data_IF_494234854096
#
_entry.id   IF_494234854096
#
_cell.length_a   1.000
_cell.length_b   1.000
_cell.length_c   1.000
_cell.angle_alpha   90.00
_cell.angle_beta   90.00
_cell.angle_gamma   90.00
#
_symmetry.space_group_name_H-M   'P 1'
#
loop_
_entity.id
_entity.type
_entity.pdbx_description
1 polymer ?
#
# COMPACT_ATOMS: atom_id res chain seq x y z
N UNK A 1 -20.38 23.18 5.31
CA UNK A 1 -20.52 22.33 5.97
C UNK A 1 -20.67 20.82 5.87
N UNK A 2 -19.66 20.31 5.62
CA UNK A 2 -19.06 18.79 4.95
C UNK A 2 -20.69 17.72 5.83
N UNK A 3 -21.05 16.85 5.59
CA UNK A 3 -21.43 15.90 6.56
C UNK A 3 -21.00 15.28 7.13
N UNK A 4 -20.97 14.88 8.42
CA UNK A 4 -20.20 14.69 9.37
C UNK A 4 -21.34 13.12 9.85
N UNK A 5 -20.97 11.83 9.93
CA UNK A 5 -21.81 11.05 10.30
C UNK A 5 -21.21 10.37 11.32
N UNK A 6 -22.13 9.16 12.13
CA UNK A 6 -22.08 9.12 13.46
C UNK A 6 -21.50 7.72 13.36
N UNK A 7 -21.42 6.97 14.50
CA UNK A 7 -20.46 5.80 14.43
C UNK A 7 -21.26 4.94 13.67
N UNK A 8 -22.54 4.79 13.84
CA UNK A 8 -23.33 3.45 13.20
C UNK A 8 -23.53 3.61 11.80
N UNK A 9 -23.61 4.72 11.18
CA UNK A 9 -23.49 5.12 9.98
C UNK A 9 -22.09 4.73 9.24
N UNK A 10 -20.95 4.98 10.06
CA UNK A 10 -19.54 4.24 9.69
C UNK A 10 -19.78 2.93 9.54
N UNK A 11 -20.37 1.85 10.40
CA UNK A 11 -20.32 0.51 10.77
C UNK A 11 -20.99 -0.06 9.88
N UNK A 12 -22.43 0.35 9.67
CA UNK A 12 -23.45 0.15 8.19
C UNK A 12 -22.98 0.20 6.98
N UNK A 13 -21.46 1.77 6.70
CA UNK A 13 -20.57 1.56 5.47
C UNK A 13 -19.56 0.46 5.66
N UNK A 14 -18.90 0.18 6.81
CA UNK A 14 -18.47 -1.47 6.41
C UNK A 14 -18.68 -2.12 6.71
N UNK A 15 -19.88 -2.61 6.69
CA UNK A 15 -20.69 -3.78 6.38
C UNK A 15 -21.12 -3.99 4.88
N UNK A 16 -21.55 -3.02 4.19
CA UNK A 16 -21.43 -2.68 2.85
C UNK A 16 -20.44 -3.20 2.17
N UNK A 17 -19.14 -2.50 2.37
CA UNK A 17 -17.48 -2.79 2.14
C UNK A 17 -17.42 -4.00 2.05
N UNK A 18 -17.55 -4.60 3.47
CA UNK A 18 -17.22 -6.11 3.39
C UNK A 18 -18.16 -7.43 2.30
N UNK A 19 -18.93 -6.84 1.79
CA UNK A 19 -19.35 -8.12 0.78
C UNK A 19 -18.58 -7.88 -0.35
N UNK A 20 -17.04 -6.76 -0.24
CA UNK A 20 -16.23 -7.35 -0.99
C UNK A 20 -15.00 -6.56 -0.76
N UNK A 21 -14.00 -7.67 0.33
CA UNK A 21 -13.09 -7.63 0.81
C UNK A 21 -11.91 -7.17 -0.12
N UNK A 22 -11.75 -7.79 -0.90
CA UNK A 22 -10.79 -7.06 -2.13
C UNK A 22 -10.66 -6.03 -2.91
N UNK A 23 -11.83 -5.74 -2.21
CA UNK A 23 -12.53 -4.03 -2.91
C UNK A 23 -12.32 -3.10 -1.57
N UNK A 24 -12.22 -3.66 -0.19
CA UNK A 24 -12.56 -2.47 0.52
C UNK A 24 -12.08 -1.49 0.96
N UNK A 25 -10.55 -1.31 0.47
CA UNK A 25 -9.28 -0.33 0.20
C UNK A 25 -10.11 0.53 -1.02
N UNK A 26 -10.96 0.48 -1.79
CA UNK A 26 -11.30 1.19 -2.67
C UNK A 26 -12.37 2.11 -2.55
N UNK A 27 -13.01 1.58 -1.15
CA UNK A 27 -14.26 2.00 -0.69
C UNK A 27 -14.40 3.67 -0.26
N UNK A 28 -14.69 4.44 0.23
CA UNK A 28 -14.65 5.94 0.07
C UNK A 28 -14.49 6.38 1.50
N UNK A 29 -14.89 5.31 2.82
CA UNK A 29 -15.06 5.45 4.04
C UNK A 29 -14.00 5.19 4.08
N UNK A 30 -12.52 4.87 3.82
CA UNK A 30 -11.12 4.55 4.64
C UNK A 30 -10.80 5.72 4.46
N UNK A 31 -11.04 6.54 3.74
CA UNK A 31 -10.44 7.86 3.08
C UNK A 31 -11.40 9.39 3.80
N UNK A 32 -12.50 8.68 5.24
CA UNK A 32 -12.88 9.88 5.83
C UNK A 32 -11.85 10.09 6.78
N UNK A 33 -12.23 11.49 6.77
CA UNK A 33 -11.16 12.52 8.20
C UNK A 33 -12.42 12.95 8.71
N UNK A 34 -11.43 12.94 10.26
CA UNK A 34 -12.29 13.67 11.15
C UNK A 34 -13.29 12.78 11.67
N UNK A 35 -14.22 12.65 13.34
CA UNK A 35 -14.61 12.40 14.30
C UNK A 35 -16.19 11.82 13.96
N UNK A 36 -16.53 10.65 14.66
CA UNK A 36 -18.51 11.00 14.86
C UNK A 36 -19.08 11.57 15.53
N UNK A 37 -20.03 12.11 15.04
CA UNK A 37 -20.55 12.84 15.22
C UNK A 37 -21.47 12.92 16.99
N UNK A 38 -21.49 11.58 17.06
CA UNK A 38 -22.14 11.00 18.30
C UNK A 38 -20.86 10.96 19.80
N UNK A 39 -19.94 10.14 19.03
CA UNK A 39 -18.94 9.53 19.86
C UNK A 39 -17.75 10.23 20.04
N UNK A 40 -17.66 11.24 19.46
CA UNK A 40 -16.27 12.09 19.16
C UNK A 40 -14.90 11.07 18.84
N UNK A 41 -15.29 9.79 18.46
CA UNK A 41 -14.07 8.65 17.86
C UNK A 41 -13.95 9.13 16.55
N UNK A 42 -12.39 8.94 16.12
CA UNK A 42 -11.83 9.46 14.95
C UNK A 42 -12.84 8.22 13.91
N UNK A 43 -13.18 8.46 12.36
CA UNK A 43 -13.53 7.57 11.72
C UNK A 43 -12.56 6.40 11.24
N UNK A 44 -11.41 6.36 11.29
CA UNK A 44 -10.08 5.73 11.37
C UNK A 44 -10.41 4.52 12.07
N UNK A 45 -10.91 5.02 13.58
CA UNK A 45 -10.65 4.00 14.59
C UNK A 45 -11.88 3.53 14.51
N UNK A 46 -13.21 3.76 14.31
CA UNK A 46 -14.51 3.14 14.10
C UNK A 46 -13.91 1.72 13.19
N UNK A 47 -13.26 2.27 11.85
CA UNK A 47 -13.03 1.57 10.82
C UNK A 47 -11.96 0.09 11.26
N UNK A 48 -11.19 0.57 11.63
CA UNK A 48 -9.33 0.08 12.38
C UNK A 48 -10.50 -1.44 13.00
N UNK A 49 -11.48 -0.74 14.19
CA UNK A 49 -11.85 -1.85 15.07
C UNK A 49 -12.73 -2.78 14.62
N UNK A 50 -13.62 -2.08 13.38
CA UNK A 50 -14.71 -2.96 12.89
C UNK A 50 -13.72 -4.42 11.56
N UNK A 51 -12.50 -3.80 11.32
CA UNK A 51 -11.62 -5.07 10.46
C UNK A 51 -11.20 -5.97 11.53
N UNK A 52 -10.61 -5.75 12.72
CA UNK A 52 -10.25 -6.58 13.77
C UNK A 52 -11.30 -7.26 14.31
N UNK A 53 -12.71 -6.87 14.56
CA UNK A 53 -13.62 -7.96 14.56
C UNK A 53 -13.57 -8.79 13.59
N UNK A 54 -13.74 -8.42 12.51
CA UNK A 54 -14.04 -9.30 11.12
C UNK A 54 -12.98 -9.75 10.20
N UNK A 55 -12.08 -9.73 11.13
CA UNK A 55 -10.65 -9.93 10.39
C UNK A 55 -10.24 -11.27 9.38
N UNK A 56 -10.71 -12.72 9.81
CA UNK A 56 -11.08 -13.92 9.20
C UNK A 56 -12.11 -13.38 8.09
N UNK A 57 -12.84 -12.78 7.99
CA UNK A 57 -13.82 -12.82 6.56
C UNK A 57 -13.22 -11.88 6.12
N UNK A 58 -12.18 -10.54 6.20
CA UNK A 58 -11.60 -9.57 5.17
C UNK A 58 -10.85 -10.69 4.69
N UNK A 59 -9.91 -11.03 5.15
CA UNK A 59 -8.75 -12.08 5.08
C UNK A 59 -9.25 -13.07 3.84
N UNK A 60 -10.37 -13.43 4.48
CA UNK A 60 -10.46 -15.04 3.43
C UNK A 60 -11.15 -14.31 2.21
N UNK A 61 -11.93 -13.18 2.21
CA UNK A 61 -12.42 -12.76 1.40
C UNK A 61 -11.93 -11.68 0.33
N UNK A 62 -10.30 -12.11 0.17
CA UNK A 62 -9.46 -11.73 -0.73
C UNK A 62 -8.70 -12.66 -1.32
N UNK A 63 -9.32 -12.86 -2.62
CA UNK A 63 -8.92 -14.21 -3.60
C UNK A 63 -7.07 -13.90 -3.81
N UNK A 64 -6.87 -15.11 -4.05
CA UNK A 64 -5.67 -15.04 -4.58
C UNK A 64 -5.23 -15.29 -6.05
N UNK A 65 -4.83 -14.33 -6.43
CA UNK A 65 -4.82 -14.62 -8.47
C UNK A 65 -3.57 -15.11 -8.95
N UNK A 66 -3.57 -16.61 -9.28
CA UNK A 66 -2.50 -17.37 -10.06
C UNK A 66 -2.31 -16.50 -11.22
N UNK A 67 -1.03 -15.75 -11.23
CA UNK A 67 -0.89 -15.47 -12.45
C UNK A 67 0.21 -15.99 -13.17
N UNK A 68 -0.45 -16.28 -14.20
CA UNK A 68 0.51 -17.77 -15.27
C UNK A 68 1.98 -16.63 -16.12
N UNK A 69 1.63 -15.27 -16.58
CA UNK A 69 2.63 -14.67 -17.36
C UNK A 69 3.57 -13.89 -15.87
N UNK A 70 4.84 -14.19 -16.35
CA UNK A 70 5.93 -13.00 -14.94
C UNK A 70 5.36 -11.93 -14.64
N UNK A 71 5.56 -11.54 -13.25
CA UNK A 71 5.66 -10.40 -12.87
C UNK A 71 6.27 -9.46 -12.95
N UNK A 72 7.66 -10.08 -13.25
CA UNK A 72 8.62 -8.79 -13.96
C UNK A 72 8.45 -8.95 -15.27
N UNK A 73 7.74 -7.60 -15.53
CA UNK A 73 7.58 -7.29 -16.87
C UNK A 73 8.62 -6.86 -18.48
N UNK A 74 9.49 -5.91 -17.76
CA UNK A 74 10.33 -5.96 -18.61
C UNK A 74 10.64 -4.77 -19.36
N UNK A 75 9.27 -4.29 -19.73
CA UNK A 75 9.01 -3.04 -20.68
C UNK A 75 8.72 -1.76 -19.93
N UNK A 76 9.81 -1.06 -19.04
CA UNK A 76 9.82 0.06 -18.35
C UNK A 76 10.75 1.16 -18.82
N UNK A 77 11.01 0.42 -20.08
CA UNK A 77 12.05 1.77 -20.34
C UNK A 77 11.82 2.54 -22.15
N UNK A 78 9.98 2.08 -22.14
CA UNK A 78 9.80 3.40 -23.31
C UNK A 78 8.71 4.18 -22.83
N UNK A 79 8.54 4.52 -21.00
CA UNK A 79 7.56 5.11 -21.10
C UNK A 79 7.91 6.83 -19.97
N UNK A 80 9.08 6.73 -20.27
CA UNK A 80 9.46 8.15 -19.40
C UNK A 80 9.28 9.44 -20.25
N UNK A 81 8.10 9.96 -19.99
CA UNK A 81 7.96 11.60 -20.17
C UNK A 81 7.63 12.41 -18.83
N UNK A 82 8.57 13.61 -19.47
CA UNK A 82 8.62 14.46 -18.19
C UNK A 82 7.45 15.43 -18.37
N UNK A 83 6.87 14.97 -19.20
CA UNK A 83 5.77 16.30 -19.21
C UNK A 83 4.46 15.60 -18.62
N UNK A 84 4.65 14.21 -18.61
CA UNK A 84 3.28 13.39 -17.84
C UNK A 84 2.78 13.84 -16.65
N UNK A 85 1.30 14.02 -16.65
CA UNK A 85 1.04 14.21 -15.13
C UNK A 85 0.84 13.15 -14.16
N UNK A 86 1.39 12.29 -14.51
CA UNK A 86 1.71 10.81 -13.96
C UNK A 86 2.66 11.23 -12.68
N UNK A 87 2.45 11.87 -11.90
CA UNK A 87 3.85 12.12 -10.83
C UNK A 87 4.48 11.13 -10.13
N UNK A 88 3.11 10.11 -9.26
CA UNK A 88 3.51 9.15 -8.39
C UNK A 88 4.43 8.34 -9.57
N UNK A 89 4.63 7.72 -10.75
CA UNK A 89 4.85 7.54 -11.84
C UNK A 89 6.39 7.49 -11.99
N UNK A 90 6.84 9.26 -12.23
CA UNK A 90 7.54 10.11 -11.98
C UNK A 90 8.51 9.89 -10.82
N UNK A 91 8.09 9.23 -9.95
CA UNK A 91 9.04 9.04 -8.62
C UNK A 91 9.30 7.96 -8.58
N UNK A 92 8.52 6.85 -9.17
CA UNK A 92 8.91 5.60 -9.15
C UNK A 92 10.35 4.97 -9.67
N UNK A 93 10.10 5.83 -11.38
CA UNK A 93 11.51 5.77 -11.68
C UNK A 93 12.30 6.63 -10.94
N UNK A 94 12.31 7.69 -10.66
CA UNK A 94 13.44 7.80 -10.15
C UNK A 94 13.86 7.73 -8.89
N UNK A 95 13.32 6.53 -8.43
CA UNK A 95 13.87 5.89 -6.85
C UNK A 95 14.26 4.44 -7.49
N UNK A 96 14.11 4.29 -8.73
CA UNK A 96 14.95 3.08 -9.36
C UNK A 96 15.90 3.00 -10.27
N UNK A 97 16.30 4.29 -10.45
CA UNK A 97 17.58 4.24 -11.12
C UNK A 97 18.62 3.51 -10.35
N UNK A 98 19.55 2.82 -11.02
CA UNK A 98 20.09 1.90 -10.89
C UNK A 98 20.63 1.75 -10.42
N UNK A 99 20.68 0.79 -8.90
CA UNK A 99 22.09 0.64 -7.92
C UNK A 99 21.74 0.92 -6.57
N UNK A 100 20.57 2.32 -6.66
CA UNK A 100 20.79 2.87 -5.30
C UNK A 100 20.22 1.44 -4.19
N UNK A 101 20.96 2.07 -2.94
CA UNK A 101 20.36 1.21 -1.99
C UNK A 101 19.91 1.97 -1.41
N UNK A 102 18.72 2.01 -0.29
CA UNK A 102 18.10 2.40 1.07
C UNK A 102 18.65 1.81 2.01
N UNK A 103 18.53 2.75 3.10
CA UNK A 103 19.11 2.05 4.83
C UNK A 103 18.05 1.08 4.84
N UNK A 104 16.66 1.77 4.80
CA UNK A 104 16.07 0.24 5.60
C UNK A 104 14.97 -0.63 4.48
N UNK A 105 14.99 0.06 3.13
CA UNK A 105 13.95 -0.87 2.31
C UNK A 105 15.36 -1.62 1.23
N UNK A 106 16.46 -1.30 1.22
CA UNK A 106 17.50 -1.71 0.08
C UNK A 106 17.36 -1.63 -1.31
N UNK A 107 17.68 -2.52 -2.03
CA UNK A 107 17.64 -1.97 -3.55
C UNK A 107 16.19 -2.59 -3.91
N UNK A 108 15.73 -1.52 -4.54
CA UNK A 108 14.57 -1.24 -5.25
C UNK A 108 14.89 -2.42 -6.78
N UNK A 109 13.68 -3.47 -7.03
CA UNK A 109 14.14 -4.60 -8.24
C UNK A 109 13.51 -3.88 -9.33
N UNK A 110 11.61 -3.68 -9.30
CA UNK A 110 10.90 -2.91 -10.09
C UNK A 110 9.63 -1.98 -9.82
N UNK A 111 9.51 -1.53 -10.51
CA UNK A 111 7.87 -0.64 -10.47
C UNK A 111 7.27 -1.22 -11.25
N UNK A 112 5.76 -0.54 -11.17
CA UNK A 112 4.50 -0.88 -11.70
C UNK A 112 4.79 -2.22 -11.84
N UNK A 113 4.31 -3.04 -10.92
CA UNK A 113 4.61 -4.43 -11.04
C UNK A 113 2.86 -5.47 -11.32
N UNK A 114 2.43 -5.63 -12.11
CA UNK A 114 0.93 -6.30 -12.43
C UNK A 114 0.87 -7.09 -11.77
N UNK A 115 -0.85 -6.95 -10.94
CA UNK A 115 -1.27 -8.34 -9.73
C UNK A 115 -2.30 -9.52 -10.57
N UNK A 116 -2.94 -8.32 -12.22
CA UNK A 116 -3.64 -9.58 -12.69
C UNK A 116 -3.15 -10.48 -12.82
N UNK A 117 -4.17 -11.28 -14.11
CA UNK A 117 -3.67 -12.68 -14.78
C UNK A 117 -4.14 -11.95 -15.83
N UNK A 118 -5.41 -11.76 -16.43
CA UNK A 118 -5.72 -11.49 -17.41
C UNK A 118 -6.48 -10.08 -16.74
N UNK A 119 -7.10 -9.46 -18.23
CA UNK A 119 -7.46 -8.40 -18.48
C UNK A 119 -8.99 -8.15 -17.06
N UNK A 120 -9.97 -8.52 -17.27
CA UNK A 120 -11.12 -9.15 -16.23
C UNK A 120 -10.89 -9.08 -14.62
N UNK A 121 -9.32 -9.25 -14.53
CA UNK A 121 -9.51 -9.36 -13.55
C UNK A 121 -9.16 -8.34 -12.46
N UNK A 122 -9.69 -7.68 -11.03
CA UNK A 122 -9.97 -6.77 -10.40
C UNK A 122 -8.64 -6.68 -9.59
N UNK A 123 -7.51 -6.64 -10.10
CA UNK A 123 -6.49 -6.14 -8.84
C UNK A 123 -5.49 -5.02 -9.68
N UNK A 124 -4.72 -4.36 -8.63
CA UNK A 124 -4.06 -2.78 -9.09
C UNK A 124 -2.86 -3.31 -9.36
N UNK A 125 -2.07 -2.78 -9.13
CA UNK A 125 0.00 -3.22 -9.46
C UNK A 125 0.45 -2.75 -7.90
N UNK A 126 1.71 -3.07 -8.07
CA UNK A 126 2.36 -2.78 -6.60
C UNK A 126 3.47 -1.73 -7.57
N UNK A 127 3.61 -0.57 -7.08
CA UNK A 127 4.16 0.54 -7.14
C UNK A 127 5.48 0.47 -7.24
N UNK A 128 6.22 -0.15 -6.09
CA UNK A 128 7.52 -0.48 -6.03
C UNK A 128 7.20 -2.04 -5.64
N UNK A 129 8.33 -2.80 -5.81
CA UNK A 129 9.24 -3.97 -5.15
C UNK A 129 10.91 -3.81 -4.65
N UNK A 130 10.90 -3.70 -3.90
CA UNK A 130 12.29 -3.66 -2.72
C UNK A 130 12.67 -4.74 -1.89
N UNK A 131 14.30 -4.71 -1.65
CA UNK A 131 14.53 -6.00 -1.38
C UNK A 131 15.96 -5.52 -0.22
N UNK A 132 15.63 -5.59 1.22
CA UNK A 132 16.52 -5.21 1.85
C UNK A 132 17.91 -6.52 2.40
N UNK A 133 17.58 -7.39 1.89
CA UNK A 133 18.31 -8.61 2.42
C UNK A 133 17.88 -9.38 3.39
N UNK A 134 16.99 -9.50 3.88
CA UNK A 134 16.00 -9.90 4.85
C UNK A 134 14.78 -10.50 4.18
N UNK A 135 14.11 -9.47 3.86
CA UNK A 135 12.37 -9.08 3.83
C UNK A 135 12.06 -8.33 2.04
N UNK A 136 11.63 -9.11 1.25
CA UNK A 136 10.84 -8.16 0.39
C UNK A 136 9.28 -7.69 0.63
N UNK A 137 9.88 -5.97 -0.08
CA UNK A 137 8.84 -4.92 0.35
C UNK A 137 7.92 -4.96 -0.70
N UNK A 138 7.03 -5.13 -0.55
CA UNK A 138 6.25 -4.59 -1.58
C UNK A 138 5.91 -2.83 -1.00
N UNK A 139 5.94 -1.97 -1.57
CA UNK A 139 5.95 -0.61 -1.56
C UNK A 139 4.63 0.24 -1.97
N UNK A 140 3.20 0.66 -1.23
CA UNK A 140 2.05 1.62 -1.82
C UNK A 140 2.67 3.09 -1.55
N UNK A 141 3.17 3.52 -2.90
CA UNK A 141 3.89 5.14 -2.86
C UNK A 141 2.97 5.87 -3.04
N UNK A 142 2.71 6.73 -2.25
CA UNK A 142 2.09 7.83 -2.24
C UNK A 142 2.48 8.98 -2.51
N UNK A 143 2.43 9.93 -3.90
CA UNK A 143 3.37 11.26 -3.99
C UNK A 143 2.29 12.35 -3.08
N UNK A 144 2.91 13.62 -2.60
CA UNK A 144 2.64 14.75 -1.96
C UNK A 144 1.69 15.13 -3.63
N UNK A 145 0.46 15.45 -3.53
CA UNK A 145 -0.57 16.42 -3.93
C UNK A 145 -1.55 16.37 -3.64
N UNK A 146 -2.73 16.89 -4.90
CA UNK A 146 -4.20 17.37 -4.06
C UNK A 146 -4.54 16.18 -3.26
N UNK A 147 -4.58 14.64 -4.25
CA UNK A 147 -4.81 13.81 -4.23
C UNK A 147 -4.44 12.74 -3.10
N UNK A 148 -3.19 12.53 -2.86
CA UNK A 148 -2.79 12.13 -1.67
C UNK A 148 -2.91 13.10 -0.67
N UNK A 149 -2.84 14.17 -0.17
CA UNK A 149 -3.63 15.05 1.20
C UNK A 149 -4.95 14.51 1.29
N UNK A 150 -5.61 13.72 0.47
CA UNK A 150 -7.23 12.86 0.84
C UNK A 150 -6.79 11.33 1.19
N UNK A 151 -5.68 10.95 1.07
CA UNK A 151 -5.35 9.72 1.33
C UNK A 151 -5.19 9.43 3.12
N UNK A 152 -6.01 8.26 3.41
CA UNK A 152 -4.88 8.27 5.02
C UNK A 152 -4.42 7.25 5.14
N UNK A 153 -3.31 7.23 6.20
CA UNK A 153 -2.98 5.15 6.85
C UNK A 153 -3.63 4.16 6.55
N UNK A 154 -4.49 4.74 6.71
CA UNK A 154 -5.69 3.36 6.97
C UNK A 154 -5.79 2.45 5.76
N UNK A 155 -6.42 3.68 4.73
CA UNK A 155 -6.38 3.37 3.18
C UNK A 155 -4.72 2.36 2.49
N UNK A 156 -3.89 3.49 2.78
CA UNK A 156 -2.26 2.95 2.15
C UNK A 156 -1.76 1.16 2.82
N UNK A 157 -2.32 0.94 4.43
CA UNK A 157 -2.38 -0.10 4.63
C UNK A 157 -3.28 -1.16 4.11
N UNK A 158 -4.38 -0.94 3.98
CA UNK A 158 -5.55 -1.82 3.66
C UNK A 158 -5.04 -2.14 2.05
N UNK A 159 -4.61 -1.09 1.10
CA UNK A 159 -4.20 -1.17 -0.25
C UNK A 159 -3.07 -2.73 -0.38
N UNK A 160 -1.74 -2.26 0.39
CA UNK A 160 -0.74 -3.22 0.49
C UNK A 160 -1.48 -4.34 0.47
N UNK A 161 -2.00 -4.33 2.11
CA UNK A 161 -2.11 -5.66 2.23
C UNK A 161 -3.06 -6.29 1.52
N UNK A 162 -4.23 -5.49 0.93
CA UNK A 162 -4.86 -6.58 -0.10
C UNK A 162 -4.11 -6.90 -1.22
N UNK A 163 -2.90 -6.30 -1.42
CA UNK A 163 -1.71 -6.49 -2.51
C UNK A 163 -0.90 -7.75 -1.98
N UNK A 164 -0.60 -7.73 -1.10
CA UNK A 164 0.23 -8.99 -0.46
C UNK A 164 -0.94 -10.30 -0.29
N UNK A 165 -2.14 -10.25 -0.22
CA UNK A 165 -2.73 -11.29 -0.08
C UNK A 165 -3.31 -11.92 -1.83
N UNK A 166 -3.32 -11.08 -2.42
CA UNK A 166 -3.69 -11.44 -3.90
C UNK A 166 -2.10 -11.96 -4.54
N UNK A 167 -1.39 -11.89 -4.04
CA UNK A 167 -0.19 -12.36 -4.68
C UNK A 167 0.38 -13.57 -4.66
N UNK A 168 1.37 -14.32 -5.62
CA UNK A 168 1.88 -15.52 -5.13
C UNK A 168 3.37 -15.10 -5.02
N UNK A 169 3.74 -15.12 -3.81
CA UNK A 169 4.78 -14.58 -3.15
C UNK A 169 6.28 -15.32 -3.85
N UNK A 170 5.97 -16.34 -4.34
CA UNK A 170 6.92 -17.64 -4.56
C UNK A 170 7.34 -17.58 -5.94
N UNK A 171 6.26 -17.21 -6.58
CA UNK A 171 6.30 -17.04 -8.37
C UNK A 171 6.74 -15.71 -7.92
N UNK A 172 5.88 -14.57 -7.35
CA UNK A 172 7.22 -13.30 -7.36
C UNK A 172 8.69 -13.48 -7.29
N UNK A 173 9.21 -14.05 -6.07
CA UNK A 173 10.62 -14.02 -6.17
C UNK A 173 11.29 -15.10 -7.17
N UNK A 174 10.94 -15.85 -7.34
CA UNK A 174 10.93 -17.17 -8.77
C UNK A 174 11.12 -16.01 -9.99
N UNK A 175 9.96 -15.40 -10.19
CA UNK A 175 10.27 -14.58 -11.94
C UNK A 175 11.16 -13.25 -11.38
N UNK A 176 11.77 -13.08 -10.22
CA UNK A 176 12.53 -11.75 -10.21
C UNK A 176 13.94 -12.36 -10.31
N UNK A 177 14.14 -13.47 -9.44
CA UNK A 177 15.57 -14.05 -9.31
C UNK A 177 15.75 -14.65 -11.15
N UNK A 178 15.20 -15.15 -12.32
CA UNK A 178 15.29 -15.36 -12.92
C UNK A 178 15.43 -14.46 -14.07
N UNK A 179 14.31 -13.31 -14.06
CA UNK A 179 14.88 -12.60 -14.77
C UNK A 179 16.03 -11.02 -14.63
N UNK A 180 15.94 -10.78 -13.31
CA UNK A 180 17.29 -9.82 -13.01
C UNK A 180 18.37 -10.35 -12.92
N UNK A 181 18.72 -11.78 -12.53
CA UNK A 181 19.65 -12.22 -11.79
C UNK A 181 19.96 -11.80 -10.33
N UNK A 182 18.61 -11.64 -9.62
CA UNK A 182 18.66 -11.38 -8.09
C UNK A 182 18.98 -12.66 -7.12
N UNK A 183 19.22 -13.32 -5.91
CA UNK A 183 19.49 -13.83 -5.20
C UNK A 183 18.24 -13.69 -4.19
N UNK A 184 17.42 -14.24 -4.29
CA UNK A 184 16.34 -14.14 -3.17
C UNK A 184 16.05 -15.19 -2.64
N UNK A 185 16.46 -15.91 -1.52
CA UNK A 185 15.61 -17.30 -1.26
C UNK A 185 13.70 -17.36 -1.53
N UNK A 186 13.60 -18.36 -1.69
CA UNK A 186 12.25 -18.29 -1.91
C UNK A 186 11.39 -18.23 -0.86
N UNK A 187 11.58 -18.87 0.37
CA UNK A 187 10.72 -18.50 1.66
C UNK A 187 11.77 -17.00 2.30
N UNK A 188 11.64 -16.39 1.52
CA UNK A 188 11.91 -14.84 2.04
C UNK A 188 10.92 -14.18 2.19
N UNK A 189 10.72 -13.72 3.97
CA UNK A 189 9.19 -12.96 3.81
C UNK A 189 8.89 -12.03 2.99
N UNK A 190 7.62 -11.63 2.61
CA UNK A 190 7.23 -10.45 2.08
C UNK A 190 5.93 -9.80 2.88
N UNK A 191 6.60 -7.93 3.08
CA UNK A 191 5.67 -7.36 3.57
C UNK A 191 5.52 -6.48 2.73
N UNK A 192 3.86 -6.08 3.42
CA UNK A 192 3.15 -4.89 2.43
C UNK A 192 3.60 -3.52 3.47
N UNK A 193 4.02 -2.84 3.11
CA UNK A 193 4.27 -1.19 3.49
C UNK A 193 3.85 -0.40 3.01
N UNK A 194 3.37 0.92 3.21
CA UNK A 194 2.55 2.43 2.63
C UNK A 194 4.59 2.60 2.79
N UNK A 195 4.57 3.72 1.18
CA UNK A 195 5.93 4.15 1.47
C UNK A 195 5.18 6.39 1.30
N UNK A 196 4.75 6.31 2.24
CA UNK A 196 4.46 8.34 2.22
C UNK A 196 5.59 8.98 2.31
N UNK A 197 5.22 10.16 1.49
CA UNK A 197 6.20 11.53 1.80
C UNK A 197 6.03 11.59 3.36
N UNK A 198 6.75 12.56 3.50
CA UNK A 198 7.06 13.33 4.85
C UNK A 198 6.11 14.63 3.97
N UNK A 199 5.40 14.92 5.33
CA UNK A 199 3.95 15.85 5.47
C UNK A 199 3.21 15.87 4.25
N UNK A 200 2.90 13.97 4.37
CA UNK A 200 1.64 13.86 4.42
C UNK A 200 0.69 13.70 4.58
N UNK A 201 -0.43 13.17 4.61
CA UNK A 201 -1.61 12.74 5.53
C UNK A 201 -1.42 11.89 6.56
N UNK A 202 -1.00 10.64 5.55
CA UNK A 202 -0.21 9.69 6.38
C UNK A 202 0.70 9.65 7.34
N UNK A 203 1.72 10.21 7.27
CA UNK A 203 2.63 10.75 8.04
C UNK A 203 2.36 11.78 9.18
N UNK A 204 1.17 12.28 8.76
CA UNK A 204 0.58 13.45 9.98
C UNK A 204 0.01 11.87 11.12
N UNK A 205 -0.66 11.42 10.61
CA UNK A 205 -1.25 10.44 11.14
C UNK A 205 -0.61 9.19 11.76
N UNK A 206 0.64 8.68 11.27
CA UNK A 206 1.52 8.31 12.12
C UNK A 206 2.24 8.88 12.98
N UNK A 207 2.51 10.35 13.16
CA UNK A 207 3.38 10.85 13.96
C UNK A 207 1.63 10.94 15.50
N UNK A 208 0.53 10.84 15.07
CA UNK A 208 -0.10 10.94 16.05
C UNK A 208 -0.64 9.47 16.20
N UNK A 209 -0.13 8.57 16.04
CA UNK A 209 -0.17 7.01 16.16
C UNK A 209 -0.48 6.59 17.35
N UNK A 210 0.09 6.95 18.62
CA UNK A 210 -0.47 6.66 19.47
C UNK A 210 -1.45 7.32 20.50
N UNK A 211 -2.46 8.40 19.72
CA UNK A 211 -3.86 8.94 19.92
C UNK A 211 -4.66 7.85 18.88
N UNK A 212 -4.24 6.97 18.09
CA UNK A 212 -4.94 6.15 17.32
C UNK A 212 -4.77 4.45 17.61
N UNK A 213 -4.83 3.74 18.43
CA UNK A 213 -4.57 2.91 19.42
C UNK A 213 -5.91 1.40 18.44
N UNK A 214 -6.42 2.10 17.61
CA UNK A 214 -7.43 0.95 16.53
C UNK A 214 -6.59 0.49 15.54
N UNK A 215 -5.69 1.91 14.88
CA UNK A 215 -5.35 1.83 13.82
C UNK A 215 -3.79 1.62 13.92
N UNK A 216 -3.26 1.46 15.12
CA UNK A 216 -2.00 1.31 15.63
C UNK A 216 -1.78 -0.69 15.70
N UNK A 217 -3.10 -0.87 16.51
CA UNK A 217 -3.50 -2.82 16.84
C UNK A 217 -3.61 -3.64 15.37
N UNK A 218 -4.55 -2.53 14.39
CA UNK A 218 -5.15 -3.13 12.79
C UNK A 218 -3.68 -3.09 12.41
N UNK A 219 -2.51 -1.96 12.12
CA UNK A 219 -0.89 -2.30 11.67
C UNK A 219 -0.24 -3.31 12.14
N UNK A 220 -0.37 -3.25 13.04
CA UNK A 220 0.42 -4.82 14.06
C UNK A 220 -0.22 -6.13 13.63
N UNK A 221 -1.54 -6.18 13.50
CA UNK A 221 -2.27 -7.15 13.23
C UNK A 221 -1.55 -7.82 11.63
N UNK A 222 -1.90 -6.45 10.69
CA UNK A 222 -1.45 -6.84 9.49
C UNK A 222 0.01 -6.64 8.89
N UNK A 223 1.05 -7.18 10.02
CA UNK A 223 2.36 -6.49 9.42
C UNK A 223 2.84 -5.63 8.71
N UNK A 224 2.14 -4.30 9.17
CA UNK A 224 2.37 -3.27 8.13
C UNK A 224 3.39 -2.05 8.98
N UNK A 225 4.34 -2.13 8.48
CA UNK A 225 5.47 -1.06 9.02
C UNK A 225 5.42 0.33 7.69
N UNK A 226 5.27 1.18 8.14
CA UNK A 226 5.10 1.98 7.23
C UNK A 226 6.47 3.33 6.65
N UNK A 227 7.09 3.48 6.01
CA UNK A 227 8.48 3.66 5.32
C UNK A 227 7.83 5.07 5.21
N UNK A 228 9.15 6.57 5.23
CA UNK A 228 8.57 7.42 4.99
C UNK A 228 9.60 7.97 3.92
N UNK A 229 9.90 8.85 2.83
CA UNK A 229 10.39 9.43 1.85
C UNK A 229 10.33 11.05 2.30
N UNK A 230 11.61 11.67 1.76
CA UNK A 230 11.69 12.68 1.57
C UNK A 230 12.31 13.35 0.54
N UNK A 231 12.41 14.31 -0.28
CA UNK A 231 13.31 15.00 -1.07
C UNK A 231 14.46 15.66 -0.62
N UNK A 232 15.72 15.51 -1.20
CA UNK A 232 17.00 15.75 -0.94
C UNK A 232 17.70 15.81 -1.94
N UNK A 233 18.83 17.13 -2.03
CA UNK A 233 19.07 17.33 -3.63
C UNK A 233 19.06 16.60 -4.33
N UNK A 234 18.45 16.52 -5.29
CA UNK A 234 18.03 15.66 -6.83
C UNK A 234 17.77 14.31 -6.12
N UNK A 235 17.57 14.23 -5.26
CA UNK A 235 17.35 12.65 -4.67
C UNK A 235 16.00 12.59 -3.82
N UNK A 236 15.99 11.63 -3.53
CA UNK A 236 15.01 11.00 -2.11
C UNK A 236 15.59 10.41 -0.91
N UNK A 237 15.64 10.23 0.12
CA UNK A 237 16.06 9.60 1.32
C UNK A 237 14.57 8.53 1.42
N UNK A 238 15.08 7.53 2.35
CA UNK A 238 13.85 7.19 2.96
C UNK A 238 14.08 6.67 4.24
N UNK A 239 13.29 7.17 5.50
CA UNK A 239 13.55 6.52 6.99
C UNK A 239 12.33 6.34 7.41
#
# INVERSE_FOLDING_TARGET
MGIQYNEKTIIDKCEEAMKNPALFYKQGLVNYKGICSDTNIPYTEVIADYLMEHFEEFERGIPKIQRKNSYCTGTHESRYDPTSNRTEELTAIKLCKAGRKYEKIGTILDYQIPLKDKQSDVAGKIDLLAYDGRVLHILELKKPGIKSNQETMLRCVLEGYTYLRIIDTVKLISDFNEKKGVNIPLDTPVKASPLTFKDSLPYREWKEIDRRPKLKALMELLDSEPFFIREVSENYEIF
#
